data_IF_330409098914
#
_entry.id   IF_330409098914
#
_cell.length_a   1.000
_cell.length_b   1.000
_cell.length_c   1.000
_cell.angle_alpha   90.00
_cell.angle_beta   90.00
_cell.angle_gamma   90.00
#
_symmetry.space_group_name_H-M   'P 1'
#
loop_
_entity.id
_entity.type
_entity.pdbx_description
1 polymer ?
#
# COMPACT_ATOMS: atom_id res chain seq x y z
N UNK A 1 -4.63 -4.05 4.31
CA UNK A 1 -4.26 -4.48 3.46
C UNK A 1 -5.51 -4.79 2.42
N UNK A 2 -5.19 -4.31 1.45
CA UNK A 2 -6.65 -4.08 0.05
C UNK A 2 -5.37 -4.95 -1.40
N UNK A 3 -5.90 -6.23 -1.57
CA UNK A 3 -6.79 -6.56 -1.26
C UNK A 3 -6.85 -7.61 -0.07
N UNK A 4 -8.01 -8.05 0.32
CA UNK A 4 -7.78 -8.33 1.93
C UNK A 4 -7.42 -9.77 2.03
N UNK A 5 -6.92 -10.53 3.02
CA UNK A 5 -6.05 -11.59 3.31
C UNK A 5 -7.10 -11.71 4.71
N UNK A 6 -7.42 -13.25 4.67
CA UNK A 6 -8.00 -14.02 4.07
C UNK A 6 -9.30 -13.97 2.92
N UNK A 7 -9.73 -12.56 2.95
CA UNK A 7 -11.37 -12.36 2.85
C UNK A 7 -11.05 -12.47 0.89
N UNK A 8 -10.18 -12.57 0.42
CA UNK A 8 -10.14 -11.63 -0.99
C UNK A 8 -10.74 -10.66 -1.37
N UNK A 9 -11.38 -10.01 -0.89
CA UNK A 9 -12.10 -8.71 -1.22
C UNK A 9 -11.68 -7.28 -1.69
N UNK A 10 -11.69 -6.75 -2.52
CA UNK A 10 -10.99 -5.19 -2.66
C UNK A 10 -11.59 -4.42 -2.36
N UNK A 11 -11.20 -3.58 -1.44
CA UNK A 11 -11.83 -2.01 -1.16
C UNK A 11 -12.06 -1.34 -1.92
N UNK A 12 -13.33 -0.36 -2.36
CA UNK A 12 -13.92 0.27 -3.12
C UNK A 12 -13.30 1.71 -2.76
N UNK A 13 -13.39 2.35 -3.71
CA UNK A 13 -12.42 3.84 -3.56
C UNK A 13 -13.15 5.00 -2.53
N UNK A 14 -14.44 4.73 -1.68
CA UNK A 14 -15.10 5.84 -1.22
C UNK A 14 -14.82 5.14 -0.09
N UNK A 15 -14.66 3.78 0.12
CA UNK A 15 -13.77 2.76 1.74
C UNK A 15 -12.70 3.60 1.64
N UNK A 16 -11.79 3.35 0.47
CA UNK A 16 -10.49 3.70 0.86
C UNK A 16 -10.40 5.63 1.00
N UNK A 17 -11.01 6.06 0.16
CA UNK A 17 -10.95 7.86 0.77
C UNK A 17 -11.68 8.49 1.69
N UNK A 18 -12.64 7.72 2.53
CA UNK A 18 -12.63 7.54 3.99
C UNK A 18 -11.95 7.17 4.81
N UNK A 19 -11.15 6.20 4.61
CA UNK A 19 -9.92 5.60 5.30
C UNK A 19 -9.03 6.28 5.88
N UNK A 20 -8.19 7.38 4.13
CA UNK A 20 -7.24 8.33 4.33
C UNK A 20 -7.84 9.62 4.72
N UNK A 21 -9.04 9.61 4.68
CA UNK A 21 -9.46 11.09 5.28
C UNK A 21 -9.26 10.80 6.72
N UNK A 22 -9.73 9.50 7.38
CA UNK A 22 -9.58 9.26 8.96
C UNK A 22 -8.36 9.48 9.51
N UNK A 23 -7.05 9.10 8.58
CA UNK A 23 -6.08 9.07 8.68
C UNK A 23 -5.79 10.20 8.82
N UNK A 24 -5.39 10.89 7.53
CA UNK A 24 -5.19 12.65 7.46
C UNK A 24 -5.69 13.60 8.74
N UNK A 25 -6.81 13.53 9.12
CA UNK A 25 -7.92 14.39 10.28
C UNK A 25 -7.04 13.57 11.75
N UNK A 26 -6.99 12.71 11.90
CA UNK A 26 -6.41 12.32 12.84
C UNK A 26 -4.77 12.59 12.98
N UNK A 27 -3.58 13.09 11.89
CA UNK A 27 -2.64 13.31 11.99
C UNK A 27 -2.09 11.73 12.08
N UNK A 28 -2.31 10.61 11.56
CA UNK A 28 -1.56 9.17 11.89
C UNK A 28 -1.41 8.84 10.73
N UNK A 29 -0.30 7.50 10.65
CA UNK A 29 0.15 7.44 9.16
C UNK A 29 -0.70 6.13 8.73
N UNK A 30 -1.13 6.04 7.35
CA UNK A 30 -1.43 4.92 6.39
C UNK A 30 -0.77 4.39 6.27
N UNK A 31 -0.81 2.86 6.33
CA UNK A 31 0.50 1.83 6.08
C UNK A 31 -0.74 1.07 5.05
N UNK A 32 -0.55 1.06 3.78
CA UNK A 32 -1.39 0.10 2.82
C UNK A 32 -0.32 -0.82 2.20
N UNK A 33 -0.58 -2.27 2.53
CA UNK A 33 0.01 -3.63 2.13
C UNK A 33 -1.37 -4.04 0.80
N UNK A 34 -0.50 -4.00 -0.60
CA UNK A 34 -1.13 -3.88 -1.58
C UNK A 34 -0.48 -5.30 -2.34
N UNK A 35 0.28 -6.31 -1.28
CA UNK A 35 1.00 -7.37 -1.80
C UNK A 35 -0.03 -8.09 -3.03
N UNK A 36 -1.28 -8.20 -2.87
CA UNK A 36 -2.41 -9.06 -3.45
C UNK A 36 -2.62 -7.85 -4.78
N UNK A 37 -2.27 -6.59 -5.28
CA UNK A 37 -2.55 -5.59 -6.23
C UNK A 37 -2.83 -6.14 -7.58
N UNK A 38 -1.80 -6.96 -7.84
CA UNK A 38 -2.18 -7.66 -9.68
C UNK A 38 -2.47 -9.20 -9.45
N UNK A 39 -3.27 -9.56 -7.98
CA UNK A 39 -4.35 -11.15 -8.31
C UNK A 39 -5.68 -10.68 -8.00
N UNK A 40 -6.70 -9.48 -8.58
CA UNK A 40 -7.30 -9.25 -8.73
C UNK A 40 -7.93 -9.73 -10.23
N UNK A 41 -8.53 -10.38 -10.32
CA UNK A 41 -9.07 -11.52 -11.87
C UNK A 41 -10.75 -10.89 -11.92
N UNK A 42 -11.27 -9.98 -11.16
CA UNK A 42 -12.62 -9.80 -11.08
C UNK A 42 -13.05 -8.29 -10.59
N UNK A 43 -14.23 -8.20 -11.34
CA UNK A 43 -14.91 -6.56 -10.65
C UNK A 43 -14.89 -7.08 -8.88
N UNK A 44 -14.69 -5.59 -8.22
CA UNK A 44 -14.84 -4.50 -8.44
C UNK A 44 -12.70 -4.26 -8.88
N UNK A 45 -12.43 -3.29 -9.81
CA UNK A 45 -10.68 -3.23 -10.00
C UNK A 45 -10.53 -3.12 -9.06
N UNK A 46 -8.99 -3.32 -8.57
CA UNK A 46 -8.14 -3.20 -7.27
C UNK A 46 -8.17 -1.31 -7.66
N UNK A 47 -8.07 -0.58 -6.41
CA UNK A 47 -7.63 0.93 -6.88
C UNK A 47 -6.47 0.70 -5.82
N UNK A 48 -5.24 0.97 -6.34
CA UNK A 48 -4.38 1.66 -5.22
C UNK A 48 -4.39 2.88 -4.39
N UNK A 49 -4.24 2.81 -3.05
CA UNK A 49 -4.31 4.50 -2.33
C UNK A 49 -3.45 5.89 -3.29
N UNK A 50 -2.46 5.43 -3.87
CA UNK A 50 -1.63 6.00 -4.40
C UNK A 50 -2.65 7.27 -5.71
N UNK A 51 -3.39 6.55 -6.06
CA UNK A 51 -4.53 6.96 -7.16
C UNK A 51 -5.23 7.97 -6.34
N UNK A 52 -5.58 7.63 -5.41
CA UNK A 52 -6.92 8.11 -4.87
C UNK A 52 -6.31 9.41 -4.03
N UNK A 53 -4.90 9.41 -3.76
CA UNK A 53 -3.97 10.39 -3.43
C UNK A 53 -3.77 11.51 -4.32
N UNK A 54 -3.63 11.18 -5.57
CA UNK A 54 -3.36 12.21 -6.79
C UNK A 54 -4.47 13.14 -6.87
N UNK A 55 -6.06 12.40 -6.39
CA UNK A 55 -7.24 13.05 -6.58
C UNK A 55 -8.03 14.26 -5.73
N UNK A 56 -6.97 14.09 -4.23
CA UNK A 56 -7.11 15.36 -3.34
C UNK A 56 -5.96 15.66 -2.62
N UNK A 57 -6.07 16.92 -1.62
CA UNK A 57 -4.98 17.51 -1.46
C UNK A 57 -4.72 16.67 0.08
N UNK A 58 -4.11 15.67 0.17
CA UNK A 58 -3.56 15.11 1.17
C UNK A 58 -2.19 15.29 1.50
N UNK A 59 -2.07 14.86 3.13
CA UNK A 59 -0.63 14.97 3.23
C UNK A 59 0.45 13.28 3.28
N UNK A 60 1.28 13.54 1.86
CA UNK A 60 1.31 12.25 0.91
C UNK A 60 2.72 11.39 2.57
N UNK A 61 3.20 12.38 3.49
CA UNK A 61 4.26 11.86 4.38
C UNK A 61 3.52 11.02 5.16
N UNK A 62 2.35 11.00 5.01
CA UNK A 62 2.23 9.97 6.25
C UNK A 62 1.50 9.01 5.33
N UNK A 63 1.85 8.56 4.75
CA UNK A 63 0.95 7.43 3.89
C UNK A 63 2.05 6.88 3.07
N UNK A 64 2.06 5.46 3.19
CA UNK A 64 3.29 4.13 2.93
C UNK A 64 2.75 3.11 2.68
N UNK A 65 3.09 2.54 1.14
CA UNK A 65 2.38 1.31 0.52
C UNK A 65 3.76 -0.24 0.67
N UNK A 66 3.19 -1.10 1.20
CA UNK A 66 4.31 -2.14 0.90
C UNK A 66 3.39 -3.10 0.05
N UNK A 67 4.62 -4.00 -0.53
CA UNK A 67 4.52 -4.46 -1.82
C UNK A 67 4.77 -5.34 -1.91
N UNK A 68 5.35 -6.77 -2.35
CA UNK A 68 5.67 -8.29 -2.93
C UNK A 68 5.59 -8.85 -4.03
N UNK A 69 6.75 -9.34 -4.77
CA UNK A 69 6.40 -10.09 -5.88
C UNK A 69 5.94 -11.41 -5.40
N UNK A 70 5.98 -11.74 -4.20
CA UNK A 70 5.86 -13.09 -3.76
C UNK A 70 4.39 -13.81 -4.25
N UNK A 71 3.49 -13.04 -4.51
CA UNK A 71 1.90 -13.12 -4.47
C UNK A 71 1.26 -13.09 -5.68
N UNK A 72 1.84 -12.10 -6.60
CA UNK A 72 2.06 -11.51 -7.75
C UNK A 72 2.42 -12.30 -8.97
N UNK A 73 3.18 -12.89 -8.91
CA UNK A 73 4.10 -13.06 -9.89
C UNK A 73 4.41 -15.36 -9.43
N UNK A 74 4.38 -15.56 -8.03
CA UNK A 74 4.63 -16.98 -7.77
C UNK A 74 5.91 -17.23 -7.64
N UNK A 75 6.62 -16.28 -7.23
CA UNK A 75 7.85 -15.98 -6.85
C UNK A 75 8.51 -15.73 -5.19
N UNK A 76 7.74 -16.47 -4.37
CA UNK A 76 8.11 -16.45 -2.71
C UNK A 76 9.66 -16.95 -2.82
N UNK A 77 10.58 -17.72 -3.59
CA UNK A 77 12.09 -17.88 -3.54
C UNK A 77 12.66 -16.89 -3.46
N UNK A 78 12.29 -15.80 -4.39
CA UNK A 78 13.58 -14.64 -4.77
C UNK A 78 13.63 -13.89 -3.51
N UNK A 79 12.70 -13.26 -2.34
CA UNK A 79 12.43 -13.04 -1.08
C UNK A 79 11.78 -11.20 -1.56
N UNK A 80 11.47 -11.13 -2.60
CA UNK A 80 11.64 -9.41 -3.13
C UNK A 80 10.50 -8.94 -1.77
N UNK A 81 10.99 -8.37 -1.16
CA UNK A 81 9.77 -7.16 -0.30
C UNK A 81 10.20 -5.54 -1.25
N UNK A 82 9.02 -4.74 -1.26
CA UNK A 82 9.48 -3.36 -1.46
C UNK A 82 8.42 -2.29 -0.57
N UNK A 83 9.28 -1.28 0.11
CA UNK A 83 8.40 -0.29 0.90
C UNK A 83 8.61 1.27 -0.01
N UNK A 84 7.30 1.76 -0.10
CA UNK A 84 7.16 2.74 -1.33
C UNK A 84 6.55 3.73 0.04
N UNK A 85 7.16 4.94 -0.38
CA UNK A 85 7.15 6.05 0.72
C UNK A 85 6.78 7.48 0.11
N UNK A 86 6.28 8.19 0.24
CA UNK A 86 6.26 9.83 0.13
C UNK A 86 6.51 10.32 1.18
N UNK A 87 7.44 9.60 2.55
CA UNK A 87 8.53 10.09 3.39
C UNK A 87 9.53 10.44 3.48
N UNK A 88 10.74 10.96 2.53
CA UNK A 88 11.96 10.80 2.21
C UNK A 88 13.02 10.17 4.30
N UNK A 89 12.41 10.29 5.10
CA UNK A 89 12.67 10.01 6.39
C UNK A 89 12.23 8.48 6.59
N UNK A 90 11.50 8.34 6.19
CA UNK A 90 11.27 6.67 6.07
C UNK A 90 11.41 6.18 5.08
N UNK A 91 11.47 6.44 3.92
CA UNK A 91 12.68 5.79 3.02
C UNK A 91 14.35 5.79 3.30
N UNK A 92 14.68 6.92 4.29
CA UNK A 92 15.83 6.54 4.61
C UNK A 92 16.00 5.01 5.49
N UNK A 93 15.37 5.17 6.66
CA UNK A 93 15.29 4.79 7.32
C UNK A 93 15.31 3.13 7.44
N UNK A 94 14.03 2.83 5.93
CA UNK A 94 13.75 1.73 5.58
C UNK A 94 14.87 0.74 4.63
N UNK A 95 15.91 1.93 3.97
CA UNK A 95 17.01 1.77 3.16
C UNK A 95 18.33 1.54 4.07
N UNK A 96 18.60 1.73 5.09
CA UNK A 96 19.02 1.39 6.25
C UNK A 96 18.70 0.17 6.98
N UNK A 97 17.73 0.42 7.21
CA UNK A 97 17.25 -1.30 7.63
C UNK A 97 16.97 -2.41 6.50
N UNK A 98 17.25 -1.91 5.47
CA UNK A 98 17.12 -3.17 3.84
C UNK A 98 18.48 -3.91 3.87
N UNK A 99 19.63 -3.27 4.90
CA UNK A 99 20.43 -4.67 4.93
C UNK A 99 20.33 -5.73 4.82
N UNK A 100 20.08 -6.44 3.62
CA UNK A 100 20.41 -7.92 3.62
C UNK A 100 21.94 -7.82 3.58
N UNK A 101 22.52 -8.91 4.68
CA UNK A 101 23.62 -8.95 4.58
C UNK A 101 23.73 -10.00 3.80
#
# INVERSE_FOLDING_TARGET
>A
TNPSNPLGTVLDRETLSTILSFSTEKNIHLVCDEIYGATVFGYPNFVSISEIMLDQDYNPELIHIVYSLSKDLGFPGFRVGIVYSYNDRVVSCARKMSSFG
#
